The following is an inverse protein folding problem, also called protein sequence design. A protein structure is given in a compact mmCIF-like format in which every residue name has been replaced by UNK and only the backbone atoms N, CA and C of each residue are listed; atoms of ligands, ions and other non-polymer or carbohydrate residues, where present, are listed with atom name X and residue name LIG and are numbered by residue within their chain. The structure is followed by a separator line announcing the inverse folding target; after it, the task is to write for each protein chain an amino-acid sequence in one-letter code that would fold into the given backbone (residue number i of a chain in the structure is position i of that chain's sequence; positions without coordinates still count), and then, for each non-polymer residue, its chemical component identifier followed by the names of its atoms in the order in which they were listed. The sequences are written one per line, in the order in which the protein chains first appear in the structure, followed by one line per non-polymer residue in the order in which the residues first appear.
data_IF_863339104776
#
_entry.id   IF_863339104776
#
_cell.length_a   1.000
_cell.length_b   1.000
_cell.length_c   1.000
_cell.angle_alpha   90.00
_cell.angle_beta   90.00
_cell.angle_gamma   90.00
#
_symmetry.space_group_name_H-M   'P 1'
#
loop_
_entity.id
_entity.type
_entity.pdbx_description
1 polymer ?
#
# COMPACT_ATOMS: atom_id res chain seq x y z
N UNK A 1 9.74 2.65 -11.15
CA UNK A 1 8.43 2.23 -9.92
C UNK A 1 9.44 2.53 -8.82
N UNK A 2 8.06 2.82 -7.62
CA UNK A 2 8.87 2.68 -6.22
C UNK A 2 7.64 1.42 -5.81
N UNK A 3 7.94 1.13 -4.83
CA UNK A 3 6.74 0.24 -3.76
C UNK A 3 7.82 0.18 -2.16
N UNK A 4 6.60 -0.23 -1.79
CA UNK A 4 7.18 -0.25 -0.08
C UNK A 4 6.14 -1.46 0.49
N UNK A 5 6.45 -2.65 1.25
CA UNK A 5 5.84 -2.97 2.16
C UNK A 5 5.15 -2.07 3.65
N UNK A 6 3.50 -2.87 3.60
CA UNK A 6 2.83 -2.36 4.46
C UNK A 6 2.17 -2.89 5.56
N UNK A 7 1.61 -2.83 6.10
CA UNK A 7 0.63 -3.72 7.26
C UNK A 7 -0.72 -3.31 7.57
N UNK A 8 -0.51 -1.79 7.37
CA UNK A 8 -1.63 -0.65 7.81
C UNK A 8 -2.33 -0.08 6.72
N UNK A 9 -3.09 -1.29 6.40
CA UNK A 9 -4.23 -1.82 5.01
C UNK A 9 -5.62 -2.04 5.83
N UNK A 10 -6.49 -1.45 5.22
CA UNK A 10 -7.86 -1.66 5.38
C UNK A 10 -9.02 -0.74 4.39
N UNK A 11 -9.75 -1.71 4.25
CA UNK A 11 -10.95 -1.69 3.25
C UNK A 11 -11.81 -0.71 3.91
N UNK A 12 -12.46 0.28 3.92
CA UNK A 12 -12.93 1.12 4.30
C UNK A 12 -14.43 1.80 4.03
N UNK A 13 -14.76 1.28 2.71
CA UNK A 13 -16.36 1.07 1.98
C UNK A 13 -16.38 0.39 0.99
N UNK A 14 -17.70 -0.33 0.41
CA UNK A 14 -17.99 -0.99 -0.63
C UNK A 14 -18.71 -0.50 -1.30
N UNK A 15 -19.24 0.27 -0.91
CA UNK A 15 -21.00 0.98 -1.48
C UNK A 15 -20.95 2.68 -0.87
N UNK A 16 -20.74 3.85 -1.44
CA UNK A 16 -21.43 3.59 -2.86
C UNK A 16 -19.68 3.38 -3.45
N UNK A 17 -18.82 3.63 -3.39
CA UNK A 17 -17.71 3.61 -3.58
C UNK A 17 -16.66 2.73 -2.97
N UNK A 18 -16.09 1.84 -3.74
CA UNK A 18 -15.05 1.06 -2.94
C UNK A 18 -14.01 1.43 -2.39
N UNK A 19 -13.51 1.84 -1.54
CA UNK A 19 -12.25 2.73 -0.80
C UNK A 19 -11.55 1.70 0.09
N UNK A 20 -10.42 2.18 -0.01
CA UNK A 20 -9.06 1.43 1.23
C UNK A 20 -8.16 2.90 1.30
N UNK A 21 -7.69 2.53 2.59
CA UNK A 21 -6.88 3.21 3.28
C UNK A 21 -5.88 2.38 3.54
N UNK A 22 -5.17 2.99 3.28
CA UNK A 22 -3.17 2.46 4.30
C UNK A 22 -2.80 4.06 4.52
N UNK A 23 -1.66 3.60 5.44
CA UNK A 23 -0.78 4.59 5.95
C UNK A 23 0.88 4.18 5.40
N UNK A 24 1.50 5.23 5.17
CA UNK A 24 2.89 5.24 5.38
C UNK A 24 3.74 5.98 5.76
N UNK A 25 5.26 5.58 6.59
CA UNK A 25 5.94 6.22 7.33
C UNK A 25 6.77 6.84 6.58
N UNK A 26 7.01 8.33 6.83
CA UNK A 26 7.48 9.78 6.23
C UNK A 26 9.24 9.93 6.56
N UNK A 27 10.56 9.91 6.13
CA UNK A 27 10.09 9.99 4.88
C UNK A 27 10.13 9.04 4.20
N UNK A 28 10.03 8.56 3.33
CA UNK A 28 9.26 7.44 2.30
C UNK A 28 8.90 7.94 0.67
N UNK A 29 10.12 7.15 -0.15
CA UNK A 29 10.01 7.54 -1.72
C UNK A 29 8.60 6.84 -2.25
N UNK A 30 8.07 6.16 -1.87
CA UNK A 30 6.78 5.83 -1.78
C UNK A 30 5.70 7.10 -1.65
N UNK A 31 5.29 7.30 -0.60
CA UNK A 31 4.92 8.78 -0.10
C UNK A 31 5.37 9.85 -0.54
N UNK A 32 6.44 10.39 -1.47
CA UNK A 32 6.69 11.54 -2.16
C UNK A 32 5.98 11.18 -2.99
N UNK A 33 5.99 9.82 -4.21
CA UNK A 33 5.38 9.67 -5.19
C UNK A 33 4.00 9.74 -5.54
N UNK A 34 3.28 9.21 -4.63
CA UNK A 34 2.00 9.42 -4.37
C UNK A 34 1.59 10.56 -4.29
N UNK A 35 2.27 11.26 -3.29
CA UNK A 35 1.73 12.98 -3.18
C UNK A 35 1.90 13.75 -4.39
N UNK A 36 3.02 13.80 -5.28
CA UNK A 36 3.20 13.97 -6.59
C UNK A 36 2.22 13.47 -7.48
N UNK A 37 1.12 12.19 -7.35
CA UNK A 37 -0.41 12.16 -8.40
C UNK A 37 -1.13 12.79 -7.46
N UNK A 38 -1.20 13.08 -6.43
CA UNK A 38 -2.58 13.56 -5.32
C UNK A 38 -3.10 15.05 -5.83
N UNK A 39 -2.05 15.71 -6.14
CA UNK A 39 -2.18 17.29 -6.15
C UNK A 39 -2.81 16.85 -7.81
N UNK A 40 -2.92 15.96 -8.76
CA UNK A 40 -3.41 16.35 -10.35
C UNK A 40 -4.77 15.81 -9.69
N UNK A 41 -5.21 16.67 -10.21
CA UNK A 41 -6.99 16.23 -10.19
C UNK A 41 -7.48 16.11 -11.74
N UNK A 42 -6.41 15.08 -12.31
CA UNK A 42 -6.40 13.93 -13.46
C UNK A 42 -7.57 13.19 -12.63
N UNK A 43 -8.20 12.52 -13.80
CA UNK A 43 -9.47 11.73 -12.98
C UNK A 43 -9.58 10.45 -12.22
N UNK A 44 -10.51 10.39 -11.47
CA UNK A 44 -10.36 9.02 -11.23
C UNK A 44 -10.81 7.77 -12.27
N UNK A 45 -9.93 8.02 -13.17
CA UNK A 45 -10.24 7.32 -14.14
C UNK A 45 -8.88 6.25 -14.29
N UNK A 46 -7.99 6.53 -13.86
CA UNK A 46 -6.49 6.01 -14.37
C UNK A 46 -5.86 5.46 -12.23
N UNK A 47 -4.97 4.17 -12.34
CA UNK A 47 -4.65 4.15 -11.23
C UNK A 47 -3.26 4.83 -10.97
N UNK A 48 -3.08 5.63 -9.74
CA UNK A 48 -2.07 5.80 -9.45
C UNK A 48 -1.07 4.91 -8.08
N UNK A 49 -1.65 3.86 -8.00
CA UNK A 49 -0.88 2.67 -7.42
C UNK A 49 -1.79 1.56 -7.49
N UNK A 50 -0.99 0.64 -7.29
CA UNK A 50 -1.30 -0.99 -7.47
C UNK A 50 -0.83 -1.53 -5.95
N UNK A 51 -2.22 -2.07 -5.06
CA UNK A 51 -1.77 -2.57 -4.36
C UNK A 51 -1.66 -4.28 -3.91
N UNK A 52 -0.82 -4.71 -3.65
CA UNK A 52 -0.77 -6.42 -3.80
C UNK A 52 -0.58 -7.04 -2.86
N UNK A 53 -1.31 -7.80 -2.57
CA UNK A 53 -1.95 -8.11 -1.38
C UNK A 53 -0.97 -9.99 -1.30
N UNK A 54 0.11 -9.76 -0.44
CA UNK A 54 0.64 -10.77 -0.45
C UNK A 54 0.35 -12.20 -0.09
N UNK A 55 0.80 -13.33 -0.75
CA UNK A 55 0.72 -14.92 -0.30
C UNK A 55 1.57 -15.21 0.59
N UNK A 56 1.04 -16.12 1.35
CA UNK A 56 2.19 -16.60 2.85
C UNK A 56 3.34 -17.07 2.04
N UNK A 57 3.43 -17.59 1.00
CA UNK A 57 4.44 -17.81 0.18
C UNK A 57 5.43 -16.72 -0.16
N UNK A 58 5.22 -15.51 0.17
CA UNK A 58 5.83 -14.53 -0.37
C UNK A 58 6.97 -13.28 0.39
N UNK A 59 6.86 -13.76 1.63
CA UNK A 59 7.40 -13.46 2.82
C UNK A 59 8.89 -12.62 1.89
N UNK A 60 9.72 -13.04 1.31
CA UNK A 60 10.69 -12.44 0.80
C UNK A 60 10.75 -11.37 0.14
N UNK A 61 9.78 -11.13 -0.74
CA UNK A 61 8.81 -9.63 -1.20
C UNK A 61 8.51 -8.54 -0.18
N UNK A 62 7.50 -8.96 0.76
CA UNK A 62 8.22 -8.05 1.86
C UNK A 62 9.16 -7.89 2.56
N UNK A 63 9.77 -8.73 2.81
CA UNK A 63 11.34 -8.16 3.60
C UNK A 63 11.58 -7.23 2.62
N UNK A 64 11.79 -7.39 1.28
CA UNK A 64 12.81 -6.90 0.04
C UNK A 64 12.02 -5.29 -0.03
N UNK A 65 10.90 -5.05 -0.03
CA UNK A 65 9.59 -3.66 -0.30
C UNK A 65 10.27 -3.29 0.89
N UNK A 66 10.32 -3.91 2.38
CA UNK A 66 10.44 -2.97 3.30
C UNK A 66 12.04 -2.54 3.68
N UNK A 67 12.62 -2.72 3.23
CA UNK A 67 14.33 -2.39 3.24
C UNK A 67 14.68 -1.73 2.49
N UNK A 68 14.06 -0.32 1.89
CA UNK A 68 14.78 0.61 1.01
C UNK A 68 16.02 1.22 1.39
N UNK A 69 17.06 0.79 2.53
CA UNK A 69 17.99 0.81 2.75
C UNK A 69 19.05 -0.35 2.01
N UNK A 70 18.64 -1.82 1.88
CA UNK A 70 19.24 -3.06 1.50
C UNK A 70 18.61 -3.19 -0.56
N UNK A 71 17.62 -2.75 -0.14
CA UNK A 71 16.61 -2.88 -2.06
C UNK A 71 16.44 -1.35 -2.32
N UNK A 72 16.94 -0.83 -2.77
CA UNK A 72 16.77 0.42 -3.30
C UNK A 72 15.64 0.60 -4.48
N UNK A 73 15.91 -0.44 -5.32
CA UNK A 73 15.63 -0.52 -6.41
C UNK A 73 14.84 -2.14 -6.75
N UNK A 74 13.51 -2.35 -5.79
CA UNK A 74 13.84 -3.60 -5.67
C UNK A 74 12.63 -4.34 -6.96
N UNK A 75 12.30 -3.63 -7.85
CA UNK A 75 11.59 -3.53 -9.41
C UNK A 75 12.86 -4.19 -10.48
N UNK A 76 13.83 -4.46 -9.63
CA UNK A 76 15.38 -4.69 -10.78
C UNK A 76 16.11 -5.81 -10.55
N UNK A 77 15.64 -6.16 -9.39
CA UNK A 77 15.89 -7.43 -9.02
C UNK A 77 15.17 -9.02 -9.65
N UNK A 78 16.41 -9.95 -10.37
CA UNK A 78 15.72 -10.74 -10.82
C UNK A 78 14.91 -11.86 -9.80
N UNK A 79 14.55 -11.96 -8.59
CA UNK A 79 14.00 -12.59 -7.80
C UNK A 79 12.67 -11.93 -8.20
N UNK A 80 12.87 -10.95 -8.14
CA UNK A 80 11.20 -9.53 -8.40
C UNK A 80 10.68 -10.18 -9.88
N UNK A 81 9.15 -10.70 -9.64
CA UNK A 81 8.69 -11.03 -10.95
C UNK A 81 7.35 -10.44 -10.69
N UNK A 82 6.86 -9.40 -12.17
CA UNK A 82 6.12 -8.84 -11.97
C UNK A 82 5.60 -8.64 -13.60
N UNK A 83 4.27 -7.93 -13.67
CA UNK A 83 4.06 -7.39 -15.09
C UNK A 83 2.98 -6.46 -14.69
N UNK A 84 2.87 -5.76 -15.74
CA UNK A 84 2.20 -4.18 -15.46
C UNK A 84 0.74 -4.02 -15.66
N UNK A 85 -0.15 -3.65 -14.87
CA UNK A 85 -1.48 -3.26 -15.26
C UNK A 85 -2.12 -2.67 -16.27
N UNK A 86 -3.26 -2.32 -16.74
CA UNK A 86 -3.31 -1.48 -17.77
C UNK A 86 -2.91 -0.30 -17.97
N UNK A 87 -2.49 0.60 -16.50
CA UNK A 87 -2.00 1.76 -16.44
C UNK A 87 -0.80 1.52 -16.48
N UNK A 88 -0.01 0.94 -16.59
CA UNK A 88 0.96 0.60 -16.41
C UNK A 88 2.07 0.37 -15.81
N UNK A 89 1.31 0.25 -14.27
CA UNK A 89 1.73 -0.21 -13.16
C UNK A 89 1.92 -1.75 -12.55
N UNK A 90 2.98 -1.68 -11.81
CA UNK A 90 4.17 -3.17 -11.13
C UNK A 90 2.35 -4.03 -10.51
N UNK A 91 2.03 -5.39 -11.07
CA UNK A 91 1.59 -6.47 -10.42
C UNK A 91 2.46 -7.26 -10.00
N UNK A 92 2.82 -8.08 -9.06
CA UNK A 92 3.84 -8.90 -8.38
C UNK A 92 2.88 -10.15 -9.07
N UNK A 93 3.83 -10.68 -9.31
CA UNK A 93 3.47 -12.25 -9.80
C UNK A 93 3.34 -13.48 -8.21
N UNK A 94 2.24 -14.00 -8.55
CA UNK A 94 2.24 -14.86 -7.30
C UNK A 94 1.70 -14.56 -6.00
N UNK A 95 1.54 -12.96 -5.86
CA UNK A 95 0.20 -12.32 -4.78
C UNK A 95 -1.32 -13.00 -4.66
N UNK A 96 -2.11 -13.05 -3.74
CA UNK A 96 -3.42 -13.03 -3.69
C UNK A 96 -4.06 -12.61 -4.50
N UNK A 97 -3.68 -11.16 -4.27
CA UNK A 97 -5.05 -10.10 -5.19
C UNK A 97 -4.17 -9.28 -5.33
N UNK A 98 -4.49 -8.25 -6.44
CA UNK A 98 -3.88 -6.79 -7.33
C UNK A 98 -5.03 -5.98 -7.02
N UNK A 99 -4.70 -4.69 -6.60
CA UNK A 99 -6.05 -3.97 -6.79
C UNK A 99 -5.35 -2.40 -7.45
N UNK A 100 -6.21 -2.15 -8.59
CA UNK A 100 -5.34 -0.40 -9.41
C UNK A 100 -6.60 0.10 -8.43
N UNK A 101 -5.90 0.90 -8.02
CA UNK A 101 -6.08 2.46 -6.91
C UNK A 101 -5.89 3.62 -7.75
N UNK A 102 -6.98 4.58 -7.31
CA UNK A 102 -6.74 6.21 -7.64
C UNK A 102 -6.68 6.94 -6.45
N UNK A 103 -6.01 7.62 -5.91
CA UNK A 103 -5.70 8.60 -4.82
C UNK A 103 -7.42 9.51 -4.67
N UNK A 104 -7.51 9.31 -3.68
CA UNK A 104 -8.94 10.54 -3.38
C UNK A 104 -8.78 12.18 -3.15
N UNK A 105 -7.78 12.27 -2.83
CA UNK A 105 -6.75 13.41 -2.66
C UNK A 105 -5.74 13.37 -1.53
N UNK A 106 -5.10 14.29 -1.07
CA UNK A 106 -3.92 14.83 -0.81
C UNK A 106 -4.11 13.41 0.96
N UNK A 107 -2.93 13.15 0.64
CA UNK A 107 -2.56 12.68 2.62
C UNK A 107 -2.65 13.50 3.55
N UNK A 108 -3.32 12.61 4.38
CA UNK A 108 -3.81 13.21 6.04
C UNK A 108 -2.75 12.94 7.20
N UNK A 109 -1.95 13.89 7.43
CA UNK A 109 -0.81 13.78 8.78
C UNK A 109 -1.56 13.25 9.89
N UNK A 110 -0.86 12.17 10.50
CA UNK A 110 -0.95 11.42 11.39
C UNK A 110 -0.58 11.91 12.25
N UNK A 111 0.62 12.71 12.41
CA UNK A 111 1.44 13.15 13.43
C UNK A 111 0.71 14.07 14.63
N UNK A 112 -0.40 14.92 14.05
CA UNK A 112 -1.63 15.70 14.85
C UNK A 112 -2.95 15.31 14.04
N UNK A 113 -3.62 14.72 15.30
CA UNK A 113 -5.19 14.73 14.64
C UNK A 113 -5.98 15.92 14.99
N UNK A 114 -5.16 17.19 15.84
CA UNK A 114 -6.09 18.32 16.02
C UNK A 114 -6.62 18.57 14.56
N UNK A 115 -6.62 18.74 13.68
CA UNK A 115 -7.55 19.17 12.43
C UNK A 115 -9.08 17.88 12.45
N UNK A 116 -9.06 16.84 13.23
CA UNK A 116 -10.46 16.41 13.07
C UNK A 116 -11.45 17.23 14.13
N UNK A 117 -10.78 18.45 15.37
CA UNK A 117 -11.55 18.71 16.29
C UNK A 117 -11.98 20.13 15.97
N UNK A 118 -11.66 20.85 14.97
CA UNK A 118 -11.93 22.03 14.67
C UNK A 118 -12.75 22.36 13.82
N UNK A 119 -14.01 23.19 14.57
CA UNK A 119 -14.81 23.55 13.29
C UNK A 119 -14.53 24.14 12.19
N UNK A 120 -14.52 24.46 11.28
CA UNK A 120 -14.33 24.33 9.43
C UNK A 120 -13.59 26.13 9.80
N UNK A 121 -12.46 26.88 9.94
CA UNK A 121 -12.07 27.88 10.40
C UNK A 121 -12.11 28.38 8.70
N UNK A 122 -13.39 29.12 8.58
CA UNK A 122 -13.31 30.76 7.54
C UNK A 122 -11.65 31.22 7.40
N UNK A 123 -11.65 31.23 6.42
CA UNK A 123 -10.11 31.58 5.98
C UNK A 123 -9.19 30.63 5.61
N UNK A 124 -9.37 30.00 4.61
CA UNK A 124 -8.20 29.87 3.52
C UNK A 124 -6.40 29.95 3.17
N UNK A 125 -6.00 30.10 4.85
CA UNK A 125 -4.28 29.96 4.11
C UNK A 125 -4.41 29.31 5.78
N UNK A 126 -4.37 28.12 6.42
CA UNK A 126 -4.01 27.24 7.56
C UNK A 126 -2.65 26.50 6.71
N UNK A 127 -1.46 27.15 6.55
CA UNK A 127 0.18 27.02 5.94
C UNK A 127 -0.32 26.02 7.66
N UNK A 128 0.29 24.57 6.48
CA UNK A 128 0.33 23.39 7.51
C UNK A 128 2.00 23.89 8.09
N UNK A 129 1.87 24.70 9.35
CA UNK A 129 2.59 24.72 10.56
C UNK A 129 3.39 23.56 11.14
N UNK A 130 4.88 23.29 10.06
CA UNK A 130 5.62 22.22 10.52
C UNK A 130 5.74 21.91 12.11
N UNK A 131 5.16 21.23 12.80
CA UNK A 131 5.20 21.08 14.16
C UNK A 131 7.04 20.21 14.37
N UNK A 132 8.12 21.21 14.31
CA UNK A 132 9.15 21.33 14.35
C UNK A 132 9.06 21.19 15.98
N UNK A 133 9.53 19.82 16.76
CA UNK A 133 9.61 19.60 18.41
C UNK A 133 9.73 17.88 18.21
N UNK A 134 9.21 17.20 17.11
CA UNK A 134 9.59 15.96 17.28
C UNK A 134 10.22 15.28 16.18
N UNK A 135 11.71 14.94 16.98
CA UNK A 135 12.92 14.35 15.51
C UNK A 135 12.28 13.27 15.43
N UNK A 136 11.25 12.40 15.46
CA UNK A 136 10.20 11.36 15.53
C UNK A 136 9.60 10.57 13.59
N UNK A 137 9.64 9.66 13.42
CA UNK A 137 9.43 9.12 12.51
C UNK A 137 7.65 9.42 12.35
N UNK A 138 7.01 10.42 11.47
CA UNK A 138 5.58 10.63 11.28
C UNK A 138 5.06 9.37 10.22
N UNK A 139 4.35 9.49 10.29
CA UNK A 139 2.79 8.74 9.10
C UNK A 139 2.15 9.57 8.48
N UNK A 140 1.54 8.82 7.24
CA UNK A 140 0.53 10.05 6.71
C UNK A 140 -0.70 8.86 6.09
N UNK A 141 -1.71 9.02 6.05
CA UNK A 141 -2.99 8.02 5.84
C UNK A 141 -3.31 8.48 4.37
N UNK A 142 -3.53 7.68 3.65
CA UNK A 142 -3.47 7.62 2.10
C UNK A 142 -5.08 7.08 2.02
N UNK A 143 -6.07 7.28 1.19
CA UNK A 143 -6.91 7.28 0.66
C UNK A 143 -7.47 6.69 -0.22
N UNK A 144 -7.69 5.80 -1.05
CA UNK A 144 -8.00 5.06 -2.34
C UNK A 144 -8.89 4.68 -2.98
N UNK A 145 -9.60 4.99 -3.96
CA UNK A 145 -10.20 4.25 -4.43
C UNK A 145 -10.26 3.28 -5.31
N UNK A 146 -10.77 1.87 -5.25
CA UNK A 146 -10.29 0.73 -6.20
C UNK A 146 -11.18 1.07 -7.11
N UNK A 147 -10.17 1.19 -8.45
CA UNK A 147 -10.94 1.10 -9.53
C UNK A 147 -11.13 -0.44 -10.40
N UNK A 148 -10.49 -0.86 -10.40
CA UNK A 148 -10.21 -2.61 -10.62
C UNK A 148 -9.46 -3.32 -9.71
N UNK A 149 -9.86 -4.93 -9.83
CA UNK A 149 -9.00 -5.72 -9.65
C UNK A 149 -8.27 -6.59 -10.67
N UNK A 150 -7.55 -6.70 -10.58
CA UNK A 150 -6.21 -7.14 -11.21
C UNK A 150 -6.50 -8.73 -11.84
N UNK A 151 -6.18 -9.00 -12.83
CA UNK A 151 -4.97 -10.29 -12.93
C UNK A 151 -4.14 -10.74 -12.25
N UNK A 152 -3.71 -11.51 -11.10
CA UNK A 152 -2.19 -11.60 -10.71
C UNK A 152 -1.86 -12.92 -11.75
N UNK A 153 -0.86 -12.55 -11.88
CA UNK A 153 0.15 -13.46 -13.09
C UNK A 153 0.95 -14.36 -12.15
N UNK A 154 0.70 -16.56 -12.38
CA UNK A 154 1.14 -17.02 -11.91
C UNK A 154 2.72 -16.90 -11.41
N UNK A 155 2.97 -17.16 -10.33
CA UNK A 155 4.90 -17.08 -10.19
C UNK A 155 5.56 -18.15 -11.04
N UNK A 156 6.37 -18.00 -11.68
CA UNK A 156 7.07 -18.65 -12.92
C UNK A 156 7.99 -19.66 -11.48
N UNK A 157 7.94 -20.92 -11.83
CA UNK A 157 8.22 -22.24 -10.81
C UNK A 157 7.22 -23.65 -11.21
N UNK A 158 8.29 -24.69 -10.28
CA UNK A 158 6.96 -25.56 -10.20
C UNK A 158 6.13 -25.18 -9.04
N UNK A 159 5.19 -25.84 -9.57
CA UNK A 159 4.08 -26.07 -8.17
C UNK A 159 4.04 -26.70 -7.15
N UNK A 160 5.00 -26.99 -6.17
CA UNK A 160 5.25 -27.73 -5.57
C UNK A 160 5.12 -27.35 -4.27
N UNK A 161 4.13 -25.94 -3.69
CA UNK A 161 3.49 -25.45 -2.69
C UNK A 161 2.52 -24.60 -2.68
N UNK A 162 1.33 -25.27 -3.28
CA UNK A 162 0.07 -24.34 -3.92
C UNK A 162 -0.55 -24.30 -2.59
N UNK A 163 -0.21 -24.87 -1.40
CA UNK A 163 -0.84 -24.70 -0.18
C UNK A 163 -0.48 -23.28 0.24
N UNK A 164 0.25 -22.63 0.41
CA UNK A 164 0.75 -21.12 1.22
C UNK A 164 0.36 -20.18 -0.22
N UNK A 165 0.30 -20.63 -1.44
CA UNK A 165 0.12 -19.38 -2.06
C UNK A 165 -1.74 -18.74 -2.14
N UNK A 166 -2.27 -19.92 -1.65
CA UNK A 166 -3.89 -19.32 -1.25
C UNK A 166 -3.58 -18.94 -0.05
N UNK A 167 -2.82 -18.68 0.63
CA UNK A 167 -3.35 -18.13 2.65
C UNK A 167 -2.12 -16.70 2.41
N UNK A 168 -3.24 -15.78 2.94
CA UNK A 168 -2.50 -14.73 3.10
C UNK A 168 -1.34 -14.44 4.13
N UNK A 169 -0.20 -14.05 3.40
CA UNK A 169 1.01 -13.52 4.31
C UNK A 169 0.58 -12.29 5.62
N UNK A 170 0.60 -12.46 6.28
CA UNK A 170 -0.11 -11.67 7.55
C UNK A 170 1.30 -10.92 8.46
N UNK A 171 1.20 -10.46 9.03
CA UNK A 171 2.22 -9.36 10.13
C UNK A 171 2.16 -9.54 11.33
N UNK A 172 2.10 -10.37 12.48
CA UNK A 172 2.09 -10.41 13.67
C UNK A 172 3.08 -10.56 14.45
N UNK A 173 3.02 -9.58 15.99
CA UNK A 173 4.36 -9.47 16.66
C UNK A 173 5.91 -9.22 15.95
N UNK A 174 5.72 -8.72 15.00
CA UNK A 174 6.86 -8.14 14.57
C UNK A 174 7.45 -9.66 13.25
N UNK A 175 6.81 -10.71 13.38
CA UNK A 175 7.33 -11.88 12.23
C UNK A 175 5.93 -11.85 11.26
N UNK A 176 6.28 -12.70 9.87
CA UNK A 176 5.40 -13.17 9.28
C UNK A 176 4.85 -14.15 9.91
N UNK A 177 3.08 -14.63 9.72
CA UNK A 177 2.60 -15.80 9.52
C UNK A 177 1.55 -15.72 8.56
N UNK A 178 0.77 -16.92 8.71
CA UNK A 178 -0.27 -16.92 7.69
C UNK A 178 -1.60 -17.53 8.78
N UNK A 179 -2.64 -18.39 7.89
CA UNK A 179 -3.86 -18.26 8.81
C UNK A 179 -3.97 -19.89 8.64
N UNK A 180 -4.30 -20.48 9.97
CA UNK A 180 -4.32 -22.10 9.70
C UNK A 180 -5.97 -22.07 10.56
N UNK A 181 -6.55 -23.05 10.13
CA UNK A 181 -7.95 -23.51 10.77
C UNK A 181 -7.77 -23.91 12.56
N UNK A 182 -8.85 -23.20 12.88
CA UNK A 182 -9.31 -23.77 14.55
C UNK A 182 -9.19 -25.47 15.09
N UNK A 183 -7.88 -25.66 15.47
CA UNK A 183 -8.25 -26.84 16.05
C UNK A 183 -9.56 -27.29 16.72
N UNK A 184 -10.56 -28.06 16.26
CA UNK A 184 -11.45 -28.59 17.30
C UNK A 184 -11.23 -28.52 18.41
N UNK A 185 -12.11 -28.20 19.20
CA UNK A 185 -12.00 -28.59 21.10
C UNK A 185 -12.10 -30.25 21.24
#
# INVERSE_FOLDING_TARGET
YHGATLSSFSSIALDPLPLVAFSLRVPSRMASALRARADKHEALTAAHLVINVLSAGQPHLAERFARPDLHPRPFEDSEVQWTTSEDGLPILSGALGALSCSLVGPPLPLTDLRWMGREPMSDGNAEVQELAGGGGLASELFIARVLRVERVPPPEGDGSDDGLRTLPLLYHRRRYATVCDLEKP
#
